data_IF_034875985142
#
_entry.id   IF_034875985142
#
_cell.length_a   1.000
_cell.length_b   1.000
_cell.length_c   1.000
_cell.angle_alpha   90.00
_cell.angle_beta   90.00
_cell.angle_gamma   90.00
#
_symmetry.space_group_name_H-M   'P 1'
#
loop_
_entity.id
_entity.type
_entity.pdbx_description
1 polymer ?
#
# COMPACT_ATOMS: atom_id res chain seq x y z
N UNK A 1 25.41 -10.06 -19.06
CA UNK A 1 24.98 -10.87 -19.89
C UNK A 1 26.49 -11.73 -20.37
N UNK A 2 26.25 -13.20 -20.98
CA UNK A 2 27.27 -14.41 -20.93
C UNK A 2 27.64 -14.71 -19.75
N UNK A 3 26.71 -14.86 -18.88
CA UNK A 3 26.38 -15.62 -17.52
C UNK A 3 25.55 -16.49 -17.91
N UNK A 4 25.77 -18.17 -17.48
CA UNK A 4 24.45 -19.19 -17.10
C UNK A 4 24.14 -18.83 -15.93
N UNK A 5 23.00 -18.91 -15.25
CA UNK A 5 22.38 -19.03 -14.08
C UNK A 5 21.44 -20.36 -13.67
N UNK A 6 21.27 -20.74 -12.76
CA UNK A 6 20.46 -21.80 -12.38
C UNK A 6 19.24 -21.32 -12.20
N UNK A 7 18.13 -21.93 -12.61
CA UNK A 7 16.45 -21.46 -12.61
C UNK A 7 15.79 -22.89 -12.03
N UNK A 8 15.57 -22.53 -10.53
CA UNK A 8 14.91 -23.40 -9.88
C UNK A 8 13.52 -23.87 -10.14
N UNK A 9 12.87 -24.65 -10.69
CA UNK A 9 11.51 -25.10 -9.85
C UNK A 9 11.00 -25.30 -9.01
N UNK A 10 10.35 -24.73 -7.93
CA UNK A 10 9.72 -24.95 -7.06
C UNK A 10 8.78 -26.04 -6.82
N UNK A 11 8.64 -27.22 -5.77
CA UNK A 11 7.28 -27.79 -5.76
C UNK A 11 6.45 -26.99 -4.84
N UNK A 12 4.65 -27.96 -4.88
CA UNK A 12 3.95 -27.46 -3.93
C UNK A 12 5.19 -27.38 -2.35
N UNK A 13 5.46 -27.68 -1.77
CA UNK A 13 5.76 -28.09 -0.75
C UNK A 13 7.39 -26.73 -0.22
N UNK A 14 7.67 -26.09 -1.51
CA UNK A 14 8.99 -25.07 -1.61
C UNK A 14 10.05 -26.13 -1.30
N UNK A 15 10.14 -27.24 -1.93
CA UNK A 15 11.27 -27.66 -2.41
C UNK A 15 11.97 -27.70 -3.80
N UNK A 16 13.29 -27.67 -4.31
CA UNK A 16 13.55 -27.67 -5.70
C UNK A 16 13.20 -28.88 -6.08
N UNK A 17 12.39 -28.85 -7.24
CA UNK A 17 11.43 -29.92 -8.49
C UNK A 17 12.18 -30.69 -9.50
N UNK A 18 13.15 -29.15 -9.90
CA UNK A 18 13.99 -29.32 -11.18
C UNK A 18 15.15 -27.74 -11.12
N UNK A 19 15.90 -28.37 -12.15
CA UNK A 19 16.62 -27.73 -12.14
C UNK A 19 16.92 -27.07 -13.21
N UNK A 20 16.98 -26.38 -14.13
CA UNK A 20 17.43 -25.67 -15.60
C UNK A 20 18.76 -24.59 -15.48
N UNK A 21 19.52 -25.07 -16.21
CA UNK A 21 20.79 -23.42 -16.61
C UNK A 21 20.46 -23.03 -17.90
N UNK A 22 20.31 -21.84 -17.53
CA UNK A 22 20.16 -20.77 -18.99
C UNK A 22 21.07 -19.59 -18.85
N UNK A 23 21.59 -19.61 -20.05
CA UNK A 23 22.53 -18.60 -20.44
C UNK A 23 21.62 -17.24 -20.47
N UNK A 24 22.31 -16.28 -19.60
CA UNK A 24 21.67 -15.08 -19.62
C UNK A 24 22.29 -14.26 -20.80
N UNK A 25 21.26 -14.14 -21.82
CA UNK A 25 21.91 -12.50 -23.21
C UNK A 25 21.92 -11.44 -22.86
N UNK A 26 20.63 -11.07 -21.63
CA UNK A 26 20.65 -10.04 -21.69
C UNK A 26 19.55 -9.91 -20.19
N UNK A 27 19.97 -8.74 -19.12
CA UNK A 27 19.26 -8.20 -18.65
C UNK A 27 19.10 -7.09 -18.26
N UNK A 28 17.27 -6.49 -17.42
CA UNK A 28 17.37 -5.29 -17.64
C UNK A 28 16.83 -4.83 -16.19
N UNK A 29 16.20 -4.06 -15.65
CA UNK A 29 15.61 -3.34 -14.68
C UNK A 29 14.11 -3.33 -15.24
N UNK A 30 13.23 -3.84 -14.57
CA UNK A 30 11.71 -3.71 -14.50
C UNK A 30 11.03 -1.92 -15.34
N UNK A 31 12.29 -1.23 -14.54
CA UNK A 31 11.81 0.44 -14.99
C UNK A 31 12.39 0.80 -16.16
N UNK A 32 13.55 -0.08 -16.31
CA UNK A 32 14.42 -0.09 -17.95
C UNK A 32 13.35 -0.48 -18.81
N UNK A 33 12.94 -1.78 -18.48
CA UNK A 33 12.00 -2.43 -19.72
C UNK A 33 10.75 -1.43 -19.96
N UNK A 34 9.91 -1.08 -18.84
CA UNK A 34 8.93 -0.34 -18.82
C UNK A 34 8.84 1.01 -19.61
N UNK A 35 9.85 1.88 -19.28
CA UNK A 35 10.22 3.05 -19.63
C UNK A 35 10.58 3.05 -21.16
N UNK A 36 11.47 1.65 -21.79
CA UNK A 36 11.51 1.41 -22.94
C UNK A 36 10.18 1.42 -24.22
N UNK A 37 9.61 0.76 -23.28
CA UNK A 37 7.82 0.18 -23.64
C UNK A 37 7.00 1.39 -23.87
N UNK A 38 7.25 2.57 -23.13
CA UNK A 38 6.96 3.91 -23.62
C UNK A 38 6.04 4.40 -22.40
N UNK A 39 5.98 3.74 -21.03
CA UNK A 39 5.11 3.52 -19.55
C UNK A 39 6.05 4.85 -19.10
N UNK A 40 5.52 5.53 -17.87
CA UNK A 40 5.85 6.00 -16.85
C UNK A 40 5.88 4.69 -16.03
N UNK A 41 6.86 4.86 -15.08
CA UNK A 41 7.09 3.76 -13.97
C UNK A 41 7.33 4.41 -12.47
N UNK A 42 6.59 3.79 -12.15
CA UNK A 42 6.31 4.19 -10.45
C UNK A 42 6.79 3.22 -9.52
N UNK A 43 7.44 3.10 -8.98
CA UNK A 43 7.52 2.10 -7.76
C UNK A 43 7.68 2.27 -6.79
N UNK A 44 6.77 1.26 -5.96
CA UNK A 44 6.36 2.29 -4.41
C UNK A 44 6.38 0.53 -3.52
N UNK A 45 7.57 1.00 -2.51
CA UNK A 45 8.02 -0.48 -1.80
C UNK A 45 6.86 -0.63 -0.87
N UNK A 46 6.66 -2.35 -0.85
CA UNK A 46 5.54 -2.37 0.44
C UNK A 46 5.74 -3.62 0.55
N UNK A 47 6.00 -4.32 1.84
CA UNK A 47 6.14 -5.61 2.05
C UNK A 47 5.30 -6.56 1.64
N UNK A 48 5.16 -7.49 1.59
CA UNK A 48 4.52 -8.82 1.20
C UNK A 48 3.57 -9.11 2.69
N UNK A 49 2.15 -9.09 2.41
CA UNK A 49 1.08 -9.58 3.35
C UNK A 49 0.59 -8.32 4.27
N UNK A 50 1.69 -7.12 4.33
CA UNK A 50 1.63 -6.09 5.31
C UNK A 50 1.09 -4.84 5.18
N UNK A 51 0.62 -4.09 5.58
CA UNK A 51 -0.09 -2.87 5.18
C UNK A 51 0.90 -1.59 5.14
N UNK A 52 0.71 -1.06 3.69
CA UNK A 52 1.63 0.14 3.12
C UNK A 52 2.46 0.68 4.27
N UNK A 53 3.78 1.07 4.34
CA UNK A 53 4.56 2.29 5.70
C UNK A 53 3.81 3.77 5.36
N UNK A 54 3.20 4.12 6.37
CA UNK A 54 3.04 5.67 6.05
C UNK A 54 3.88 6.46 5.00
N UNK A 55 4.92 6.14 4.78
CA UNK A 55 5.33 6.91 4.00
C UNK A 55 5.61 6.28 2.48
N UNK A 56 5.28 5.33 2.34
CA UNK A 56 4.82 4.52 0.83
C UNK A 56 2.87 5.05 0.45
N UNK A 57 2.59 5.00 1.36
CA UNK A 57 0.92 5.45 1.33
C UNK A 57 1.09 7.13 0.49
N UNK A 58 1.98 7.61 1.72
CA UNK A 58 2.07 9.10 1.24
C UNK A 58 2.35 9.39 -0.65
N UNK A 59 3.26 8.66 -1.13
CA UNK A 59 4.29 8.48 -2.16
C UNK A 59 3.65 8.00 -3.34
N UNK A 60 1.84 7.02 -2.90
CA UNK A 60 1.14 6.55 -3.67
C UNK A 60 0.05 7.63 -3.96
N UNK A 61 -0.43 8.64 -2.93
CA UNK A 61 -1.84 9.39 -2.95
C UNK A 61 -0.74 10.84 -4.00
N UNK A 62 0.69 11.14 -3.70
CA UNK A 62 1.39 11.63 -4.37
C UNK A 62 1.28 11.75 -5.30
N UNK A 63 1.60 9.99 -6.12
CA UNK A 63 1.55 9.77 -7.72
C UNK A 63 0.22 9.94 -8.10
N UNK A 64 -0.57 9.51 -7.27
CA UNK A 64 -2.19 9.54 -7.95
C UNK A 64 -2.91 10.86 -8.39
N UNK A 65 -2.60 11.50 -7.19
CA UNK A 65 -3.03 13.21 -7.94
C UNK A 65 -2.45 13.69 -8.96
N UNK A 66 -1.39 13.84 -9.45
CA UNK A 66 -0.11 13.90 -10.28
C UNK A 66 -0.68 13.42 -11.77
N UNK A 67 -1.40 12.57 -11.51
CA UNK A 67 -1.55 11.70 -12.85
C UNK A 67 -2.82 12.49 -13.89
N UNK A 68 -2.54 12.38 -15.11
CA UNK A 68 -3.26 13.18 -15.97
C UNK A 68 -4.75 12.44 -15.80
N UNK A 69 -6.16 13.11 -15.91
CA UNK A 69 -7.17 12.58 -15.90
C UNK A 69 -7.57 11.64 -16.54
N UNK A 70 -6.80 11.40 -17.79
CA UNK A 70 -7.15 10.35 -19.11
C UNK A 70 -5.66 9.19 -18.54
N UNK A 71 -5.16 8.75 -17.77
CA UNK A 71 -4.14 8.19 -17.52
C UNK A 71 -5.05 6.79 -17.16
N UNK A 72 -4.35 6.29 -17.77
CA UNK A 72 -4.34 4.51 -17.69
C UNK A 72 -3.06 3.77 -16.44
N UNK A 73 -3.69 3.32 -15.75
CA UNK A 73 -2.62 3.05 -14.57
C UNK A 73 -2.30 1.33 -14.61
N UNK A 74 -1.31 0.65 -14.37
CA UNK A 74 -1.36 -0.46 -14.17
C UNK A 74 -0.47 -0.95 -13.01
N UNK A 75 -1.33 -1.82 -12.13
CA UNK A 75 -0.94 -2.44 -10.60
C UNK A 75 -0.77 -3.44 -10.70
N UNK A 76 0.91 -3.83 -10.24
CA UNK A 76 0.94 -5.21 -10.23
C UNK A 76 2.01 -5.15 -8.87
N UNK A 77 1.92 -6.39 -8.46
CA UNK A 77 2.74 -6.72 -7.47
C UNK A 77 3.87 -8.47 -8.09
N UNK A 78 4.29 -9.15 -6.76
CA UNK A 78 4.58 -10.51 -7.60
C UNK A 78 3.39 -11.51 -7.80
N UNK A 79 2.73 -11.76 -6.90
CA UNK A 79 1.43 -12.49 -7.49
C UNK A 79 0.16 -12.13 -8.04
N UNK A 80 0.39 -10.34 -7.68
CA UNK A 80 -1.26 -9.73 -8.46
C UNK A 80 -2.55 -9.65 -7.61
N UNK A 81 -2.14 -9.81 -6.05
CA UNK A 81 -3.30 -10.49 -5.19
C UNK A 81 -3.35 -9.39 -4.31
N UNK A 82 -2.57 -9.42 -2.67
CA UNK A 82 -2.68 -8.74 -1.80
C UNK A 82 -2.12 -7.55 -2.21
N UNK A 83 -1.29 -7.09 -2.51
CA UNK A 83 -0.80 -5.88 -2.23
C UNK A 83 -1.55 -4.87 -3.78
N UNK A 84 -1.41 -5.87 -4.95
CA UNK A 84 -2.12 -5.17 -5.99
C UNK A 84 -3.81 -4.44 -5.53
N UNK A 85 -4.40 -5.94 -5.19
CA UNK A 85 -5.89 -5.27 -4.82
C UNK A 85 -5.63 -3.91 -3.28
N UNK A 86 -4.73 -4.46 -2.48
CA UNK A 86 -4.69 -3.33 -1.65
C UNK A 86 -4.96 -1.80 -2.18
N UNK A 87 -3.44 -1.22 -3.23
CA UNK A 87 -3.25 -0.18 -3.90
C UNK A 87 -4.62 0.09 -4.87
N UNK A 88 -5.11 -1.13 -5.71
CA UNK A 88 -6.22 -0.51 -6.62
C UNK A 88 -7.24 -0.32 -5.94
N UNK A 89 -7.77 -0.96 -4.54
CA UNK A 89 -8.90 -0.28 -4.02
C UNK A 89 -8.68 1.12 -3.23
N UNK A 90 -7.13 1.12 -3.09
CA UNK A 90 -6.99 2.98 -2.76
C UNK A 90 -6.92 3.77 -3.97
N UNK A 91 -6.66 3.63 -4.71
CA UNK A 91 -6.66 4.19 -6.10
C UNK A 91 -8.42 4.44 -6.43
N UNK A 92 -8.94 3.56 -6.77
CA UNK A 92 -10.60 3.76 -6.83
C UNK A 92 -11.02 4.54 -5.22
N UNK A 93 -10.98 4.73 -4.48
CA UNK A 93 -11.02 6.31 -3.14
C UNK A 93 -10.83 7.12 -3.47
N UNK A 94 -9.03 6.76 -4.01
CA UNK A 94 -8.85 8.48 -4.48
C UNK A 94 -9.18 9.77 -5.78
N UNK A 95 -9.86 8.67 -6.49
CA UNK A 95 -11.13 8.73 -7.80
C UNK A 95 -12.69 9.02 -6.82
N UNK A 96 -13.56 9.94 -8.02
CA UNK A 96 -14.80 10.62 -7.01
C UNK A 96 -15.04 9.23 -6.05
N UNK A 97 -14.84 10.41 -4.68
CA UNK A 97 -15.27 9.40 -3.40
C UNK A 97 -16.42 8.91 -2.95
N UNK A 98 -17.29 8.11 -4.27
CA UNK A 98 -19.16 8.17 -4.55
C UNK A 98 -19.32 6.97 -3.84
N UNK A 99 -18.47 6.31 -3.95
CA UNK A 99 -19.11 4.35 -3.88
C UNK A 99 -18.46 4.19 -2.09
N UNK A 100 -19.72 3.73 -1.86
CA UNK A 100 -19.30 3.51 -0.02
C UNK A 100 -18.00 2.14 0.16
N UNK A 101 -17.43 2.41 0.95
CA UNK A 101 -16.41 1.12 1.23
C UNK A 101 -16.68 -0.23 0.52
N UNK A 102 -17.98 -0.80 1.43
CA UNK A 102 -18.34 -2.69 0.95
C UNK A 102 -18.91 -2.53 -0.42
N UNK A 103 -19.52 -1.38 -0.94
CA UNK A 103 -19.41 -1.90 -2.88
C UNK A 103 -18.35 -1.98 -3.55
N UNK A 104 -17.08 -0.74 -3.13
CA UNK A 104 -15.74 -0.83 -3.39
C UNK A 104 -15.15 -1.78 -3.40
N UNK A 105 -15.40 -2.35 -2.36
CA UNK A 105 -14.26 -3.56 -2.31
C UNK A 105 -15.42 -5.08 -3.07
N UNK A 106 -15.90 -5.13 -3.01
CA UNK A 106 -16.64 -5.81 -3.58
C UNK A 106 -16.55 -5.48 -5.27
N UNK A 107 -16.88 -4.17 -5.62
CA UNK A 107 -16.41 -4.19 -7.24
C UNK A 107 -14.52 -4.95 -7.01
N UNK A 108 -13.63 -4.40 -6.02
CA UNK A 108 -12.31 -5.41 -6.04
C UNK A 108 -12.10 -6.55 -6.60
N UNK A 109 -13.07 -7.20 -5.49
CA UNK A 109 -12.94 -9.06 -5.89
C UNK A 109 -13.64 -9.43 -7.05
N UNK A 110 -14.92 -8.40 -7.86
CA UNK A 110 -15.46 -8.93 -9.20
C UNK A 110 -13.86 -8.29 -9.83
N UNK A 111 -13.40 -8.01 -9.84
CA UNK A 111 -12.08 -7.96 -10.78
C UNK A 111 -10.78 -8.78 -10.38
N UNK A 112 -11.41 -9.98 -9.90
CA UNK A 112 -10.41 -10.72 -9.96
C UNK A 112 -9.40 -10.74 -8.80
N UNK A 113 -9.64 -9.44 -7.47
CA UNK A 113 -8.45 -9.13 -6.75
C UNK A 113 -9.15 -9.97 -5.50
N UNK A 114 -8.13 -9.90 -4.42
CA UNK A 114 -8.46 -10.62 -3.06
C UNK A 114 -9.69 -9.99 -2.25
N UNK A 115 -10.62 -10.98 -2.12
CA UNK A 115 -11.86 -10.07 -1.12
C UNK A 115 -11.12 -9.92 0.15
N UNK A 116 -10.94 -8.22 0.46
CA UNK A 116 -10.31 -7.58 1.46
C UNK A 116 -11.35 -7.96 2.37
N UNK A 117 -12.93 -7.95 2.09
CA UNK A 117 -13.97 -8.07 3.48
C UNK A 117 -13.75 -9.59 3.91
N UNK A 118 -13.63 -10.39 3.59
CA UNK A 118 -13.47 -11.99 3.49
C UNK A 118 -12.50 -12.13 5.18
N UNK A 119 -12.12 -11.77 5.88
CA UNK A 119 -11.16 -11.69 6.93
C UNK A 119 -11.27 -12.48 7.58
N UNK A 120 -13.03 -13.40 7.68
CA UNK A 120 -13.25 -14.56 8.52
C UNK A 120 -13.06 -15.74 7.87
N UNK A 121 -12.96 -15.74 6.90
CA UNK A 121 -12.49 -16.79 5.70
C UNK A 121 -10.82 -17.21 5.69
N UNK A 122 -9.75 -16.17 6.19
CA UNK A 122 -9.17 -16.11 6.32
C UNK A 122 -8.39 -16.64 7.73
N UNK A 123 -7.77 -18.19 7.26
CA UNK A 123 -6.91 -18.81 8.71
C UNK A 123 -5.64 -18.65 8.53
N UNK A 124 -4.94 -19.34 9.96
CA UNK A 124 -3.73 -19.48 10.24
C UNK A 124 -3.08 -17.84 10.40
N UNK A 125 -1.68 -17.90 9.64
CA UNK A 125 -0.77 -16.62 10.40
C UNK A 125 -1.39 -15.30 9.65
N UNK A 126 -1.68 -15.77 8.42
CA UNK A 126 -1.91 -14.48 7.51
C UNK A 126 -3.71 -14.04 8.37
N UNK A 127 -4.08 -14.08 8.73
CA UNK A 127 -5.41 -13.97 9.61
C UNK A 127 -5.12 -12.46 10.24
N UNK A 128 -3.95 -12.42 10.83
CA UNK A 128 -4.13 -10.71 11.55
C UNK A 128 -3.85 -9.87 10.85
N UNK A 129 -3.13 -9.99 9.75
CA UNK A 129 -3.02 -9.40 8.61
C UNK A 129 -4.12 -8.69 7.74
N UNK A 130 -4.96 -9.92 7.13
CA UNK A 130 -6.12 -9.47 6.67
C UNK A 130 -6.88 -8.22 7.27
N UNK A 131 -6.60 -8.59 8.44
CA UNK A 131 -7.72 -7.97 9.66
C UNK A 131 -7.31 -6.45 9.96
N UNK A 132 -5.69 -6.38 9.53
CA UNK A 132 -5.23 -5.06 9.58
C UNK A 132 -5.51 -4.57 8.10
N UNK A 133 -5.39 -4.96 7.40
CA UNK A 133 -5.67 -4.54 5.72
C UNK A 133 -6.72 -3.93 5.65
N UNK A 134 -8.13 -4.63 6.52
CA UNK A 134 -9.56 -4.18 6.43
C UNK A 134 -9.34 -3.10 6.97
N UNK A 135 -9.00 -2.85 8.68
CA UNK A 135 -9.12 -1.78 9.06
C UNK A 135 -8.70 -0.56 8.50
N UNK A 136 -7.33 -1.07 7.68
CA UNK A 136 -6.90 0.28 7.34
C UNK A 136 -7.09 0.84 6.19
N UNK A 137 -7.59 0.31 5.28
CA UNK A 137 -8.38 0.34 4.00
C UNK A 137 -9.43 1.23 4.54
N UNK A 138 -10.42 1.36 5.70
CA UNK A 138 -11.40 1.46 6.21
C UNK A 138 -11.11 3.05 6.86
N UNK A 139 -9.62 2.81 7.41
CA UNK A 139 -8.90 4.26 7.98
C UNK A 139 -9.08 5.24 6.56
N UNK A 140 -8.11 4.17 5.63
CA UNK A 140 -7.82 5.46 4.40
C UNK A 140 -8.68 5.84 3.44
N UNK A 141 -9.97 5.22 3.63
CA UNK A 141 -11.48 5.79 3.11
C UNK A 141 -11.78 7.28 3.51
N UNK A 142 -11.87 6.97 5.23
CA UNK A 142 -12.37 8.17 5.82
C UNK A 142 -11.26 9.03 5.72
N UNK A 143 -9.67 8.81 6.03
CA UNK A 143 -9.24 10.31 5.17
C UNK A 143 -8.78 10.58 3.86
N UNK A 144 -9.17 9.63 2.78
CA UNK A 144 -10.14 10.00 1.69
C UNK A 144 -11.08 11.28 1.49
N UNK A 145 -12.14 11.07 2.29
CA UNK A 145 -13.36 11.73 2.64
C UNK A 145 -13.30 13.01 3.01
N UNK A 146 -12.31 13.01 3.95
CA UNK A 146 -11.93 14.29 4.58
C UNK A 146 -10.72 15.03 4.12
N UNK A 147 -9.93 14.77 3.37
CA UNK A 147 -8.91 15.32 2.47
C UNK A 147 -9.33 15.84 1.03
N UNK A 148 -10.43 15.03 0.18
CA UNK A 148 -10.27 14.94 -1.03
C UNK A 148 -10.07 16.85 -1.43
N UNK A 149 -11.60 17.27 -0.95
CA UNK A 149 -11.52 18.57 -1.39
C UNK A 149 -10.80 19.47 -1.20
N UNK A 150 -9.84 18.98 -0.38
CA UNK A 150 -7.94 20.19 0.06
C UNK A 150 -6.72 19.70 -0.70
N UNK A 151 -7.82 18.58 -2.26
CA UNK A 151 -6.29 18.00 -2.58
C UNK A 151 -5.67 17.08 -1.67
N UNK A 152 -5.54 17.05 -0.97
CA UNK A 152 -4.71 16.04 0.17
C UNK A 152 -3.83 16.69 0.68
N UNK A 153 -4.40 17.68 1.01
CA UNK A 153 -3.32 18.77 1.42
C UNK A 153 -2.71 18.37 3.21
N UNK A 154 -3.32 17.56 3.55
CA UNK A 154 -2.98 16.56 4.92
C UNK A 154 -2.79 15.49 4.63
N UNK A 155 -0.94 15.36 4.56
CA UNK A 155 -0.57 13.67 4.04
C UNK A 155 -1.56 12.66 5.47
N UNK A 156 -1.11 11.33 4.47
CA UNK A 156 -1.80 10.91 4.91
C UNK A 156 -0.96 9.89 6.16
N UNK A 157 0.12 10.02 6.88
CA UNK A 157 1.41 10.17 7.44
C UNK A 157 1.02 11.02 8.70
N UNK A 158 0.90 12.06 8.36
CA UNK A 158 0.46 13.51 9.52
C UNK A 158 -1.24 13.19 9.49
N UNK A 159 -2.38 12.67 8.91
CA UNK A 159 -3.35 12.35 9.31
C UNK A 159 -3.66 11.05 10.41
N UNK A 160 -2.88 10.31 10.31
CA UNK A 160 -2.69 8.71 10.36
C UNK A 160 -2.02 9.17 11.87
N UNK A 161 -1.21 9.83 12.14
CA UNK A 161 -0.59 10.08 13.62
C UNK A 161 -0.66 11.91 13.71
N UNK A 162 -1.59 12.32 13.94
CA UNK A 162 -1.54 13.82 14.09
C UNK A 162 -0.43 14.07 15.38
N UNK A 163 0.43 15.66 14.70
CA UNK A 163 1.04 15.55 15.65
C UNK A 163 0.28 16.46 16.66
N UNK A 164 -0.11 16.34 18.06
CA UNK A 164 -0.48 16.79 18.84
C UNK A 164 0.36 17.97 19.27
N UNK A 165 0.14 19.28 18.76
CA UNK A 165 0.97 20.43 19.10
C UNK A 165 0.74 21.08 20.32
N UNK A 166 1.60 20.75 21.28
CA UNK A 166 1.14 21.34 22.70
C UNK A 166 0.87 22.22 22.84
N UNK A 167 -0.83 22.25 22.37
CA UNK A 167 -1.41 23.76 23.23
C UNK A 167 -0.75 24.81 23.97
N UNK A 168 0.03 25.64 23.91
CA UNK A 168 0.63 27.30 23.98
C UNK A 168 -0.21 27.36 25.26
N UNK A 169 -0.99 26.78 25.80
CA UNK A 169 -1.89 27.09 26.88
C UNK A 169 -1.41 26.88 28.30
N UNK A 170 0.18 27.04 28.68
CA UNK A 170 0.31 26.59 29.95
C UNK A 170 0.56 27.66 30.89
N UNK A 171 -0.85 28.76 30.60
CA UNK A 171 -1.04 29.80 32.01
C UNK A 171 -2.54 28.87 32.90
N UNK A 172 -2.36 28.04 32.93
CA UNK A 172 -3.34 27.33 34.25
C UNK A 172 -2.87 26.76 35.18
N UNK A 173 -1.70 26.41 35.13
CA UNK A 173 -0.81 25.70 35.92
C UNK A 173 -0.31 26.59 36.96
N UNK A 174 -0.82 26.61 38.36
CA UNK A 174 0.16 27.36 39.45
C UNK A 174 1.27 27.01 39.71
N UNK A 175 2.68 28.03 39.79
CA UNK A 175 4.00 27.33 39.93
C UNK A 175 4.10 26.72 41.16
N UNK A 176 3.44 25.64 41.59
CA UNK A 176 3.99 25.11 42.95
C UNK A 176 3.36 23.77 42.58
N UNK A 177 3.36 22.96 41.42
CA UNK A 177 3.75 21.54 40.96
C UNK A 177 5.15 21.38 40.71
N UNK A 178 6.12 20.92 42.13
CA UNK A 178 7.21 20.16 41.65
C UNK A 178 6.63 18.55 40.93
N UNK A 179 8.26 18.29 39.92
CA UNK A 179 8.10 17.07 39.27
C UNK A 179 8.19 16.47 40.40
N UNK A 180 6.97 15.05 40.32
CA UNK A 180 6.66 13.93 41.60
C UNK A 180 7.88 12.78 40.68
N UNK A 181 9.51 12.85 40.21
CA UNK A 181 9.98 11.85 39.68
C UNK A 181 11.64 12.61 39.49
N UNK A 182 12.12 11.67 40.32
CA UNK A 182 13.44 11.78 40.60
C UNK A 182 13.97 10.01 40.50
N UNK A 183 14.89 9.65 39.71
CA UNK A 183 15.51 8.88 39.31
C UNK A 183 16.11 8.53 38.12
#
# INVERSE_FOLDING_TARGET
PGQAITVNTLSKKKTVADSQSIQVNSAATEETVATKAGFHYVRITATDHIWPSPTAVDDFVNAVKNLPDDAWVHFHCEAGQGRTTTFMAMYEMLKPPELPLPPLLAHQKALNGLDEAAVNDVTGWKKPYAEQRLQMLSKFYRYVQQNHQTNFHTSWSTWLHPTIEPERNFDLFPDWVEPMFTL
#
